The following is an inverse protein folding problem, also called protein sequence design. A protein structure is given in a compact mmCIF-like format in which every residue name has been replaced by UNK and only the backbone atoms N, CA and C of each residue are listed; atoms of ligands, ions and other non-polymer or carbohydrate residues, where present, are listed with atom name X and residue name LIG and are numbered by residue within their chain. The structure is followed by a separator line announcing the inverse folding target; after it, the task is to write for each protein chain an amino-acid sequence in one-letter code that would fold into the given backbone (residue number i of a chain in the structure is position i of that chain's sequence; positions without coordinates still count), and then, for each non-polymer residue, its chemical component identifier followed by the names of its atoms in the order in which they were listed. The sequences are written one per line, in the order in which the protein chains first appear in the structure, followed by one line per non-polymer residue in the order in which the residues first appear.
data_IF_881574193632
#
_entry.id   IF_881574193632
#
_cell.length_a   1.000
_cell.length_b   1.000
_cell.length_c   1.000
_cell.angle_alpha   90.00
_cell.angle_beta   90.00
_cell.angle_gamma   90.00
#
_symmetry.space_group_name_H-M   'P 1'
#
loop_
_entity.id
_entity.type
_entity.pdbx_description
1 polymer ?
#
# COMPACT_ATOMS: atom_id res chain seq x y z
N UNK A 1 4.24 2.89 -29.59
CA UNK A 1 3.60 2.78 -28.41
C UNK A 1 3.43 1.31 -27.57
N UNK A 2 4.51 1.10 -26.87
CA UNK A 2 4.64 -0.11 -25.68
C UNK A 2 3.43 0.04 -24.83
N UNK A 3 2.45 -0.26 -25.07
CA UNK A 3 1.25 0.15 -24.22
C UNK A 3 1.55 -0.93 -22.84
N UNK A 4 2.36 -2.12 -22.60
CA UNK A 4 3.23 -2.67 -21.82
C UNK A 4 3.54 -1.83 -20.37
N UNK A 5 3.18 -1.50 -19.44
CA UNK A 5 4.32 -0.79 -18.28
C UNK A 5 3.95 0.27 -17.79
N UNK A 6 2.41 0.65 -18.05
CA UNK A 6 1.76 2.27 -17.89
C UNK A 6 1.56 1.13 -15.99
N UNK A 7 2.13 2.31 -15.16
CA UNK A 7 1.78 2.11 -13.52
C UNK A 7 0.73 3.64 -13.03
N UNK A 8 -0.42 3.22 -12.89
CA UNK A 8 -1.11 4.12 -12.73
C UNK A 8 -0.87 4.97 -11.47
N UNK A 9 -0.34 4.15 -10.26
CA UNK A 9 0.31 5.05 -9.27
C UNK A 9 1.37 5.69 -8.88
N UNK A 10 2.32 5.53 -9.87
CA UNK A 10 3.51 6.69 -10.70
C UNK A 10 2.88 7.46 -11.30
N UNK A 11 2.45 7.49 -12.03
CA UNK A 11 1.33 8.68 -13.24
C UNK A 11 -0.03 9.62 -12.19
N UNK A 12 -0.15 9.88 -11.02
CA UNK A 12 -1.04 9.90 -10.44
C UNK A 12 -0.78 10.41 -9.29
N UNK A 13 0.07 9.23 -8.62
CA UNK A 13 0.82 9.67 -7.37
C UNK A 13 2.18 10.76 -7.17
N UNK A 14 3.15 10.22 -8.62
CA UNK A 14 4.26 11.00 -9.40
C UNK A 14 5.51 10.22 -8.21
N UNK A 15 6.11 9.85 -9.38
CA UNK A 15 7.33 9.22 -8.87
C UNK A 15 8.58 9.87 -7.53
N UNK A 16 8.10 11.05 -7.80
CA UNK A 16 9.36 11.61 -6.11
C UNK A 16 8.37 11.25 -5.52
N UNK A 17 7.03 11.64 -4.99
CA UNK A 17 6.06 11.00 -3.74
C UNK A 17 5.98 9.31 -4.03
N UNK A 18 6.05 8.67 -4.84
CA UNK A 18 6.09 7.08 -4.59
C UNK A 18 7.47 6.33 -3.62
N UNK A 19 7.99 7.41 -4.43
CA UNK A 19 9.98 6.67 -3.93
C UNK A 19 9.90 7.45 -2.84
N UNK A 20 9.15 8.06 -1.85
CA UNK A 20 9.11 8.47 -0.32
C UNK A 20 7.97 7.66 0.32
N UNK A 21 7.21 6.22 -0.28
CA UNK A 21 6.34 5.45 -0.05
C UNK A 21 7.31 4.81 1.02
N UNK A 22 7.38 4.44 2.04
CA UNK A 22 8.36 3.69 2.67
C UNK A 22 7.75 2.05 3.03
N UNK A 23 6.68 2.06 2.28
CA UNK A 23 6.27 0.48 2.40
C UNK A 23 6.97 -0.01 0.95
N UNK A 24 6.76 0.76 0.00
CA UNK A 24 7.25 -0.15 -1.85
C UNK A 24 8.22 -0.33 -1.28
N UNK A 25 9.26 0.14 -0.34
CA UNK A 25 10.78 -0.63 -0.09
C UNK A 25 10.83 -0.98 1.01
N UNK A 26 9.95 -1.40 1.75
CA UNK A 26 10.19 -2.43 2.78
C UNK A 26 10.60 -3.65 2.85
N UNK A 27 11.63 -3.95 3.41
CA UNK A 27 11.63 -5.98 3.26
C UNK A 27 11.34 -6.64 4.89
N UNK A 28 10.14 -6.99 4.66
CA UNK A 28 9.96 -7.79 5.82
C UNK A 28 10.42 -9.63 5.62
N UNK A 29 10.29 -10.02 6.96
CA UNK A 29 10.40 -11.43 7.51
C UNK A 29 10.19 -12.67 6.26
N UNK A 30 8.63 -12.16 5.52
CA UNK A 30 8.44 -13.17 4.68
C UNK A 30 7.86 -12.44 2.94
N UNK A 31 8.59 -11.46 2.71
CA UNK A 31 7.76 -10.72 1.69
C UNK A 31 8.84 -9.10 1.33
N UNK A 32 8.74 -8.55 0.30
CA UNK A 32 9.07 -7.35 -0.13
C UNK A 32 7.60 -6.62 0.04
N UNK A 33 8.35 -4.96 -0.29
CA UNK A 33 7.35 -3.92 -0.34
C UNK A 33 6.07 -4.08 -1.25
N UNK A 34 6.65 -4.76 -2.64
CA UNK A 34 5.62 -5.07 -3.46
C UNK A 34 4.38 -5.96 -3.14
N UNK A 35 4.89 -6.89 -2.24
CA UNK A 35 3.91 -8.05 -1.93
C UNK A 35 3.30 -7.64 -0.43
N UNK A 36 3.81 -6.69 0.39
CA UNK A 36 2.87 -5.98 1.37
C UNK A 36 2.21 -5.03 0.96
N UNK A 37 2.84 -4.16 -0.30
CA UNK A 37 1.55 -3.03 -0.88
C UNK A 37 0.47 -4.31 -1.39
N UNK A 38 0.57 -4.86 -2.62
CA UNK A 38 -0.39 -5.36 -2.97
C UNK A 38 -1.63 -6.08 -1.25
N UNK A 39 -0.68 -6.82 -0.85
CA UNK A 39 -1.37 -7.39 0.16
C UNK A 39 -2.57 -6.26 0.72
N UNK A 40 -1.65 -5.28 1.46
CA UNK A 40 -2.68 -4.31 2.18
C UNK A 40 -3.69 -3.49 1.58
N UNK A 41 -3.49 -3.54 -0.20
CA UNK A 41 -4.46 -3.29 -0.82
C UNK A 41 -5.55 -4.08 -1.16
N UNK A 42 -5.14 -5.15 -1.18
CA UNK A 42 -6.43 -6.47 -1.28
C UNK A 42 -7.15 -6.15 -0.39
N UNK A 43 -7.09 -6.10 1.08
CA UNK A 43 -7.74 -5.92 2.25
C UNK A 43 -8.17 -5.14 2.38
N UNK A 44 -8.38 -3.75 1.36
CA UNK A 44 -9.33 -2.53 1.54
C UNK A 44 -10.82 -2.87 1.31
N UNK A 45 -11.57 -3.54 1.67
CA UNK A 45 -13.20 -3.60 1.72
C UNK A 45 -14.22 -2.79 2.14
N UNK A 46 -13.60 -1.89 2.25
CA UNK A 46 -14.72 -0.48 2.97
C UNK A 46 -15.37 -0.93 4.88
N UNK A 47 -14.62 -2.04 5.09
CA UNK A 47 -15.01 -2.56 6.39
C UNK A 47 -13.70 -2.56 7.49
N UNK A 48 -12.69 -2.80 7.13
CA UNK A 48 -11.41 -2.96 7.88
C UNK A 48 -10.94 -1.47 8.09
N UNK A 49 -10.35 -1.75 9.34
CA UNK A 49 -9.38 -0.16 10.01
C UNK A 49 -8.42 -0.59 9.29
N UNK A 50 -7.42 0.16 9.43
CA UNK A 50 -6.16 0.66 8.80
C UNK A 50 -5.36 -0.52 10.13
N UNK A 51 -5.98 -0.61 11.35
CA UNK A 51 -5.44 -1.60 12.24
C UNK A 51 -5.44 -3.42 11.98
N UNK A 52 -6.83 -3.20 11.14
CA UNK A 52 -6.86 -4.90 11.16
C UNK A 52 -6.45 -5.06 9.43
N UNK A 53 -6.19 -4.44 9.00
CA UNK A 53 -5.38 -4.73 7.67
C UNK A 53 -3.69 -4.87 8.02
N UNK A 54 -3.51 -3.85 8.97
CA UNK A 54 -1.85 -4.22 9.01
C UNK A 54 -1.97 -5.42 10.35
N UNK A 55 -3.16 -5.97 11.38
CA UNK A 55 -2.61 -6.90 11.40
C UNK A 55 -3.09 -8.54 11.26
N UNK A 56 -3.66 -8.24 10.20
CA UNK A 56 -4.12 -9.64 8.67
C UNK A 56 -2.60 -9.53 8.30
N UNK A 57 -2.01 -8.04 7.68
CA UNK A 57 -0.62 -8.62 6.63
C UNK A 57 0.22 -9.31 7.60
N UNK A 58 0.31 -8.58 8.81
CA UNK A 58 1.61 -8.80 9.83
C UNK A 58 1.25 -10.75 10.29
N UNK A 59 -0.16 -11.37 10.20
CA UNK A 59 -0.19 -12.40 10.11
C UNK A 59 0.36 -13.12 8.87
N UNK A 60 0.10 -12.88 7.81
CA UNK A 60 0.94 -13.59 6.55
C UNK A 60 2.19 -13.35 6.88
N UNK A 61 2.96 -12.30 6.54
CA UNK A 61 4.26 -12.07 5.88
C UNK A 61 5.58 -11.25 7.17
N UNK A 62 4.76 -11.69 8.35
CA UNK A 62 5.40 -11.09 9.93
C UNK A 62 5.13 -9.61 10.09
N UNK A 63 6.02 -9.20 11.53
CA UNK A 63 5.21 -7.95 12.17
C UNK A 63 6.00 -6.49 10.88
N UNK A 64 4.74 -5.90 10.65
CA UNK A 64 5.39 -4.55 9.66
C UNK A 64 4.36 -3.54 10.91
N UNK A 65 5.12 -2.25 10.64
CA UNK A 65 4.59 -1.09 11.33
C UNK A 65 3.34 -0.17 10.93
N UNK A 66 2.41 0.06 11.46
CA UNK A 66 1.46 0.52 11.15
C UNK A 66 0.92 1.82 10.56
N UNK A 67 2.60 2.52 10.81
CA UNK A 67 2.81 3.94 10.47
C UNK A 67 3.00 3.63 8.53
N UNK A 68 3.62 2.58 8.20
CA UNK A 68 3.60 2.41 7.05
C UNK A 68 2.27 1.90 5.63
N UNK A 69 1.65 1.57 6.63
CA UNK A 69 0.39 1.14 5.81
C UNK A 69 -0.28 2.32 5.85
N UNK A 70 -0.87 2.97 6.78
CA UNK A 70 -1.59 4.02 6.78
C UNK A 70 -0.75 5.16 5.89
N UNK A 71 0.81 5.25 6.18
CA UNK A 71 1.28 6.16 5.05
C UNK A 71 0.78 5.66 3.78
N UNK A 72 0.79 4.53 3.25
CA UNK A 72 0.81 4.15 1.78
C UNK A 72 -1.08 4.07 1.67
N UNK A 73 -2.04 3.66 2.41
CA UNK A 73 -3.27 4.03 2.68
C UNK A 73 -3.81 5.55 2.47
N UNK A 74 -3.08 6.29 2.67
CA UNK A 74 -3.05 7.95 2.45
C UNK A 74 -3.09 8.40 0.81
N UNK A 75 -1.69 7.42 0.90
CA UNK A 75 -1.06 8.46 -0.77
C UNK A 75 -2.16 7.73 -2.28
N UNK A 76 -3.09 6.22 -1.59
CA UNK A 76 -3.71 5.77 -2.38
C UNK A 76 -5.22 6.83 -2.63
N UNK A 77 -5.63 6.68 -0.88
CA UNK A 77 -7.06 8.08 -1.05
C UNK A 77 -6.61 9.18 -1.55
N UNK A 78 -5.05 9.93 -1.72
CA UNK A 78 -4.70 10.88 -2.42
C UNK A 78 -5.01 11.36 -4.05
N UNK A 79 -4.98 9.42 -4.36
CA UNK A 79 -5.29 9.60 -6.07
C UNK A 79 -6.24 9.18 -6.41
N UNK A 80 -7.44 8.80 -4.97
CA UNK A 80 -9.08 8.03 -5.02
C UNK A 80 -9.06 6.72 -5.44
N UNK A 81 -7.95 6.01 -5.34
CA UNK A 81 -8.37 4.63 -5.59
C UNK A 81 -9.04 3.64 -4.26
N UNK A 82 -8.67 4.32 -3.05
CA UNK A 82 -9.87 4.12 -1.89
C UNK A 82 -10.62 5.38 -1.19
N UNK A 83 -11.49 5.04 -0.50
CA UNK A 83 -12.20 6.21 -0.14
C UNK A 83 -11.80 5.98 1.10
N UNK A 84 -11.91 7.41 2.41
CA UNK A 84 -11.57 7.00 3.36
C UNK A 84 -12.92 7.55 4.00
N UNK A 85 -14.06 6.02 4.67
CA UNK A 85 -15.33 6.49 5.31
C UNK A 85 -15.27 7.04 6.62
N UNK A 86 -16.28 7.75 6.91
CA UNK A 86 -16.38 8.63 7.97
C UNK A 86 -17.06 7.78 9.10
#
# INVERSE_FOLDING_TARGET
MSAFGYDYFTDHYGADRERAVRLLHYQGLRGAGGEYAYEVLNLVNGRRTAQDIRDAVSSTYGPIPLALVVEYLRALASIRIIEVLK
#
